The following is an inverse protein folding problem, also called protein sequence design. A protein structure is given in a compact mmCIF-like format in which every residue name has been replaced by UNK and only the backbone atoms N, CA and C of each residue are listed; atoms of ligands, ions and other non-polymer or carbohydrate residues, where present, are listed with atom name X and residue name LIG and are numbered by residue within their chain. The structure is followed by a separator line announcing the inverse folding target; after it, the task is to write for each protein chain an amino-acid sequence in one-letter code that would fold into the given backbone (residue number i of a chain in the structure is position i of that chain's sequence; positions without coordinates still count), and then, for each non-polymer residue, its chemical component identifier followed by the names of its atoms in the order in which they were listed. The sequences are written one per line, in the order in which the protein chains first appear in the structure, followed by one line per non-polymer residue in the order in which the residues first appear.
data_IF_331821341500
#
_entry.id   IF_331821341500
#
_cell.length_a   1.000
_cell.length_b   1.000
_cell.length_c   1.000
_cell.angle_alpha   90.00
_cell.angle_beta   90.00
_cell.angle_gamma   90.00
#
_symmetry.space_group_name_H-M   'P 1'
#
loop_
_entity.id
_entity.type
_entity.pdbx_description
1 polymer ?
#
# COMPACT_ATOMS: atom_id res chain seq x y z
N UNK A 1 35.69 -5.13 -5.72
CA UNK A 1 36.14 -5.67 -6.88
C UNK A 1 36.02 -7.11 -6.17
N UNK A 2 34.36 -7.58 -6.11
CA UNK A 2 33.27 -8.79 -4.89
C UNK A 2 32.89 -9.60 -6.17
N UNK A 3 33.69 -11.06 -6.01
CA UNK A 3 33.31 -12.05 -6.54
C UNK A 3 31.96 -12.69 -6.74
N UNK A 4 31.95 -12.84 -7.85
CA UNK A 4 30.26 -13.14 -8.19
C UNK A 4 30.22 -14.64 -9.11
N UNK A 5 30.84 -15.67 -7.89
CA UNK A 5 30.86 -16.78 -9.25
C UNK A 5 30.76 -18.01 -8.16
N UNK A 6 28.99 -18.74 -8.42
CA UNK A 6 28.79 -20.20 -8.63
C UNK A 6 27.65 -19.63 -6.83
N UNK A 7 26.27 -20.57 -6.99
CA UNK A 7 25.72 -21.86 -7.54
C UNK A 7 24.04 -21.87 -7.31
N UNK A 8 23.29 -22.56 -7.93
CA UNK A 8 23.24 -23.90 -8.39
C UNK A 8 22.39 -23.90 -9.56
N UNK A 9 22.38 -24.96 -10.42
CA UNK A 9 21.28 -25.89 -11.20
C UNK A 9 20.20 -26.76 -10.03
N UNK A 10 19.41 -27.04 -10.36
CA UNK A 10 18.39 -28.18 -9.82
C UNK A 10 17.35 -27.88 -10.23
N UNK A 11 16.68 -27.79 -11.92
CA UNK A 11 16.21 -29.22 -12.02
C UNK A 11 14.71 -30.09 -11.16
N UNK A 12 13.67 -30.03 -11.97
CA UNK A 12 12.72 -31.65 -12.33
C UNK A 12 11.50 -31.22 -12.07
N UNK A 13 10.68 -32.12 -12.41
CA UNK A 13 9.15 -32.14 -12.23
C UNK A 13 8.40 -31.63 -12.47
N UNK A 14 7.57 -31.77 -13.95
CA UNK A 14 6.15 -33.00 -13.73
C UNK A 14 4.93 -33.14 -13.36
N UNK A 15 4.00 -32.85 -14.19
CA UNK A 15 2.72 -33.04 -13.59
C UNK A 15 1.94 -32.21 -13.73
N UNK A 16 1.36 -32.49 -14.96
CA UNK A 16 0.25 -33.08 -14.97
C UNK A 16 -1.38 -32.90 -14.95
N UNK A 17 -2.39 -33.06 -15.81
CA UNK A 17 -3.74 -33.36 -15.39
C UNK A 17 -4.66 -32.04 -14.74
N UNK A 18 -5.37 -31.16 -15.58
CA UNK A 18 -6.92 -31.61 -15.10
C UNK A 18 -7.86 -30.71 -16.69
N UNK A 19 -8.49 -31.28 -17.43
CA UNK A 19 -8.63 -30.60 -18.61
C UNK A 19 -10.07 -31.15 -18.49
N UNK A 20 -11.65 -30.44 -17.87
CA UNK A 20 -12.65 -30.82 -18.20
C UNK A 20 -13.60 -30.21 -17.63
N UNK A 21 -14.71 -29.72 -18.17
CA UNK A 21 -16.36 -29.90 -17.19
C UNK A 21 -16.90 -28.20 -17.41
N UNK A 22 -17.13 -28.29 -18.53
CA UNK A 22 -18.82 -26.98 -19.34
C UNK A 22 -20.19 -27.14 -18.07
N UNK A 23 -20.79 -26.58 -17.99
CA UNK A 23 -22.33 -26.02 -17.32
C UNK A 23 -22.75 -25.53 -16.37
N UNK A 24 -23.12 -24.46 -16.61
CA UNK A 24 -24.77 -24.21 -17.28
C UNK A 24 -25.09 -23.04 -16.54
N UNK A 25 -26.41 -22.80 -17.25
CA UNK A 25 -27.47 -22.46 -16.41
C UNK A 25 -27.55 -20.63 -16.43
N UNK A 26 -27.98 -19.72 -17.30
CA UNK A 26 -28.90 -19.13 -17.36
C UNK A 26 -29.99 -18.77 -15.58
N UNK A 27 -29.84 -17.47 -15.07
CA UNK A 27 -31.44 -16.80 -15.19
C UNK A 27 -31.32 -15.30 -14.77
N UNK A 28 -31.83 -15.12 -15.13
CA UNK A 28 -32.11 -13.87 -15.41
C UNK A 28 -33.01 -13.29 -13.76
N UNK A 29 -32.98 -12.45 -12.92
CA UNK A 29 -33.36 -11.83 -11.32
C UNK A 29 -33.84 -9.99 -11.76
N UNK A 30 -34.77 -9.57 -12.24
CA UNK A 30 -35.58 -8.55 -12.08
C UNK A 30 -35.37 -8.27 -10.62
N UNK A 31 -35.18 -7.38 -9.95
CA UNK A 31 -36.54 -6.88 -8.98
C UNK A 31 -35.36 -4.91 -8.54
N UNK A 32 -36.29 -4.14 -9.15
CA UNK A 32 -37.12 -3.30 -8.49
C UNK A 32 -36.67 -2.69 -7.17
N UNK A 33 -36.87 -1.46 -6.81
CA UNK A 33 -37.68 -0.65 -6.13
C UNK A 33 -36.50 -0.75 -4.78
N UNK A 34 -36.22 0.42 -3.98
CA UNK A 34 -36.48 1.83 -3.40
C UNK A 34 -35.59 2.91 -3.02
N UNK A 35 -36.20 3.90 -2.51
CA UNK A 35 -35.78 5.11 -2.77
C UNK A 35 -35.70 4.98 -1.03
N UNK A 36 -34.61 5.22 -0.56
CA UNK A 36 -34.76 6.26 0.62
C UNK A 36 -33.94 7.30 1.11
N UNK A 37 -34.84 8.15 1.28
CA UNK A 37 -34.82 9.72 2.30
C UNK A 37 -33.00 9.80 3.05
N UNK A 38 -32.98 11.02 2.09
CA UNK A 38 -31.97 12.07 3.00
C UNK A 38 -32.30 12.20 4.78
N UNK A 39 -31.49 11.93 5.56
CA UNK A 39 -31.47 12.29 6.98
C UNK A 39 -30.37 13.33 7.77
N UNK A 40 -30.37 14.39 7.50
CA UNK A 40 -29.54 15.71 7.77
C UNK A 40 -29.57 16.10 9.33
N UNK A 41 -28.62 15.34 9.79
CA UNK A 41 -28.02 15.33 11.44
C UNK A 41 -27.09 16.44 11.48
N UNK A 42 -27.45 18.01 12.20
CA UNK A 42 -26.63 18.92 12.20
C UNK A 42 -26.58 18.26 14.33
N UNK A 43 -24.93 18.39 13.96
CA UNK A 43 -24.63 18.39 15.68
C UNK A 43 -23.82 19.61 15.84
N UNK A 44 -23.95 20.67 16.58
CA UNK A 44 -23.24 21.49 17.32
C UNK A 44 -22.75 21.40 18.62
N UNK A 45 -21.76 21.79 19.14
CA UNK A 45 -20.95 21.57 20.58
C UNK A 45 -19.97 20.69 21.11
N UNK A 46 -19.12 21.21 21.60
CA UNK A 46 -18.46 22.41 22.12
C UNK A 46 -17.13 21.98 22.33
N UNK A 47 -16.44 23.03 22.41
CA UNK A 47 -15.11 23.23 22.85
C UNK A 47 -14.61 23.29 24.31
N UNK A 48 -14.03 22.74 25.30
CA UNK A 48 -13.36 22.50 26.86
C UNK A 48 -11.97 22.31 26.96
N UNK A 49 -11.56 23.61 26.66
CA UNK A 49 -10.45 23.57 26.87
C UNK A 49 -10.21 22.86 28.32
N UNK A 50 -8.68 21.98 28.25
CA UNK A 50 -8.19 21.72 29.68
C UNK A 50 -6.70 21.32 28.97
N UNK A 51 -6.05 22.63 30.04
CA UNK A 51 -4.82 23.04 30.08
C UNK A 51 -4.23 21.74 30.88
N UNK A 52 -3.50 20.66 30.26
CA UNK A 52 -2.76 19.55 31.64
C UNK A 52 -1.51 20.02 31.25
N UNK A 53 -0.71 20.84 32.22
CA UNK A 53 1.03 20.46 32.09
C UNK A 53 1.43 19.47 32.50
N UNK A 54 1.57 18.67 31.76
CA UNK A 54 2.99 17.22 32.68
C UNK A 54 4.12 17.63 32.03
N UNK A 55 4.78 16.95 33.69
CA UNK A 55 6.35 16.81 33.08
C UNK A 55 6.83 16.25 32.33
N UNK A 56 8.32 16.93 31.76
CA UNK A 56 9.32 15.71 31.09
C UNK A 56 9.48 14.85 32.01
N UNK A 57 10.03 13.81 32.12
CA UNK A 57 10.66 12.98 32.78
C UNK A 57 11.09 12.07 31.53
N UNK A 58 12.46 12.27 31.23
CA UNK A 58 13.52 12.20 30.47
C UNK A 58 14.28 10.73 30.93
N UNK A 59 12.70 9.57 30.66
CA UNK A 59 13.12 7.91 30.60
C UNK A 59 14.02 7.77 29.00
N UNK A 60 14.55 7.17 29.06
CA UNK A 60 15.91 6.66 27.64
C UNK A 60 15.26 6.05 26.68
N UNK A 61 15.37 7.30 25.40
CA UNK A 61 14.30 7.23 24.27
C UNK A 61 14.25 6.37 23.67
N UNK A 62 13.81 5.14 24.20
CA UNK A 62 13.29 4.00 23.18
C UNK A 62 12.47 5.37 22.32
N UNK A 63 13.08 5.95 21.18
CA UNK A 63 12.63 6.62 20.32
C UNK A 63 11.33 5.93 19.52
N UNK A 64 10.08 6.47 19.57
CA UNK A 64 8.61 6.22 19.62
C UNK A 64 8.74 6.10 17.84
N UNK A 65 8.98 4.66 17.52
CA UNK A 65 8.81 4.85 15.79
C UNK A 65 7.45 5.56 15.70
N UNK A 66 7.38 6.77 14.75
CA UNK A 66 6.13 7.11 14.71
C UNK A 66 5.24 6.28 13.65
N UNK A 67 4.11 6.56 13.94
CA UNK A 67 2.82 5.97 13.00
C UNK A 67 2.74 6.57 11.56
N UNK A 68 3.95 7.99 11.24
CA UNK A 68 3.54 7.76 9.70
C UNK A 68 4.90 7.64 8.95
N UNK A 69 4.10 7.96 8.00
CA UNK A 69 4.50 7.11 6.45
C UNK A 69 5.25 8.37 5.43
N UNK A 70 6.41 7.87 4.70
CA UNK A 70 7.18 9.40 3.97
C UNK A 70 6.27 9.52 2.56
N UNK A 71 5.57 10.60 2.69
CA UNK A 71 5.05 10.90 1.24
C UNK A 71 5.49 12.87 0.41
N UNK A 72 5.29 13.00 -0.48
CA UNK A 72 5.73 13.72 -1.22
C UNK A 72 4.58 14.83 -0.62
N UNK A 73 5.76 16.07 -0.51
CA UNK A 73 4.51 17.34 0.05
C UNK A 73 4.40 18.01 -1.55
N UNK A 74 2.97 18.34 -1.75
CA UNK A 74 2.49 19.22 -3.01
C UNK A 74 1.34 20.33 -2.52
N UNK A 75 1.84 21.52 -3.70
CA UNK A 75 0.90 22.60 -4.00
C UNK A 75 -0.47 22.06 -4.83
N UNK A 76 0.11 21.72 -6.08
CA UNK A 76 -1.00 20.99 -7.05
C UNK A 76 -0.62 19.67 -7.10
N UNK A 77 -2.32 18.89 -7.81
CA UNK A 77 -1.86 17.41 -8.11
C UNK A 77 -0.61 16.98 -8.95
N UNK A 78 -0.46 18.17 -10.13
CA UNK A 78 0.87 18.06 -10.99
C UNK A 78 2.18 17.74 -10.28
N UNK A 79 2.66 18.33 -9.07
CA UNK A 79 3.53 17.99 -8.10
C UNK A 79 3.68 16.69 -7.38
N UNK A 80 2.80 16.08 -7.59
CA UNK A 80 3.03 14.72 -6.87
C UNK A 80 3.67 14.00 -8.52
N UNK A 81 3.60 14.31 -9.42
CA UNK A 81 3.99 13.51 -10.84
C UNK A 81 5.54 13.23 -10.93
N UNK A 82 6.18 11.67 -11.10
CA UNK A 82 7.55 11.59 -11.81
C UNK A 82 7.88 12.59 -12.87
N UNK A 83 8.70 13.25 -12.94
CA UNK A 83 9.44 14.27 -13.78
C UNK A 83 8.99 13.70 -15.50
N UNK A 84 9.76 12.20 -15.82
CA UNK A 84 9.27 11.66 -17.20
C UNK A 84 7.66 11.35 -17.33
N UNK A 85 6.52 11.54 -16.85
CA UNK A 85 5.19 11.12 -16.89
C UNK A 85 4.42 12.09 -17.47
N UNK A 86 4.06 12.15 -18.42
CA UNK A 86 3.73 13.17 -19.36
C UNK A 86 2.47 13.74 -19.20
N UNK A 87 1.58 12.27 -18.73
CA UNK A 87 0.06 12.27 -18.56
C UNK A 87 -0.19 12.04 -17.39
N UNK A 88 0.42 13.34 -16.18
CA UNK A 88 0.13 13.01 -14.90
C UNK A 88 -0.41 14.26 -14.48
N UNK A 89 -1.47 14.74 -13.59
CA UNK A 89 -2.31 14.12 -13.04
C UNK A 89 -3.00 12.96 -14.11
N UNK A 90 -3.38 11.98 -14.11
CA UNK A 90 -4.41 10.68 -15.10
C UNK A 90 -4.66 9.59 -14.57
N UNK A 91 -5.39 8.85 -15.08
CA UNK A 91 -5.79 7.50 -15.02
C UNK A 91 -4.72 6.72 -14.37
N UNK A 92 -5.15 5.60 -13.65
CA UNK A 92 -4.53 4.64 -13.21
C UNK A 92 -3.03 4.06 -13.83
N UNK A 93 -2.10 3.80 -13.71
CA UNK A 93 -1.56 4.07 -12.11
C UNK A 93 -0.68 5.65 -11.92
N UNK A 94 -1.50 6.84 -12.45
CA UNK A 94 -1.17 8.63 -12.73
C UNK A 94 -2.28 8.89 -11.90
N UNK A 95 -3.18 8.39 -11.22
CA UNK A 95 -4.12 8.96 -10.59
C UNK A 95 -3.53 9.51 -9.28
N UNK A 96 -2.81 10.68 -9.66
CA UNK A 96 -2.43 11.67 -7.91
C UNK A 96 -3.26 12.50 -7.81
N UNK A 97 -3.23 12.81 -6.27
CA UNK A 97 -4.30 14.07 -6.09
C UNK A 97 -3.68 14.64 -5.21
N UNK A 98 -3.34 15.96 -4.68
CA UNK A 98 -2.86 16.89 -4.02
C UNK A 98 -3.52 17.54 -2.62
N UNK A 99 -3.89 16.70 -1.63
CA UNK A 99 -4.56 16.96 -0.36
C UNK A 99 -4.38 17.00 0.93
N UNK A 100 -4.41 18.01 1.24
CA UNK A 100 -3.16 19.13 2.47
C UNK A 100 -1.96 19.22 2.17
N UNK A 101 -1.98 19.22 0.98
CA UNK A 101 -0.52 19.32 0.70
C UNK A 101 0.56 17.93 0.85
N UNK A 102 -0.48 17.32 0.83
CA UNK A 102 0.25 15.61 0.69
C UNK A 102 -0.63 15.42 -0.83
N UNK A 103 0.46 14.44 -1.55
CA UNK A 103 0.36 13.74 -3.01
C UNK A 103 -0.14 12.35 -1.77
N UNK A 104 -1.34 11.94 -2.37
CA UNK A 104 -2.22 10.73 -2.33
C UNK A 104 -2.16 10.31 -3.71
N UNK A 105 -2.04 8.76 -3.62
CA UNK A 105 -2.54 7.89 -5.09
C UNK A 105 -3.94 7.90 -5.11
N UNK A 106 -4.13 8.30 -5.92
CA UNK A 106 -6.06 7.12 -5.90
C UNK A 106 -6.64 5.76 -5.90
N UNK A 107 -5.04 5.09 -6.67
CA UNK A 107 -5.07 3.69 -6.53
C UNK A 107 -5.54 3.27 -7.68
N UNK A 108 -5.88 2.21 -7.86
CA UNK A 108 -6.77 1.26 -9.05
C UNK A 108 -8.17 0.91 -8.77
N UNK A 109 -9.06 0.86 -9.13
CA UNK A 109 -10.61 1.05 -9.00
C UNK A 109 -11.16 -0.09 -9.64
N UNK A 110 -10.76 -1.19 -10.37
CA UNK A 110 -11.20 -2.30 -11.01
C UNK A 110 -9.47 -3.71 -11.27
N UNK A 111 -10.03 -4.74 -11.59
CA UNK A 111 -9.00 -5.74 -12.19
C UNK A 111 -8.28 -5.09 -13.36
N UNK A 112 -9.32 -4.67 -14.37
CA UNK A 112 -9.00 -4.68 -15.71
C UNK A 112 -8.04 -3.42 -15.81
N UNK A 113 -7.75 -2.56 -14.74
CA UNK A 113 -6.45 -1.99 -14.49
C UNK A 113 -5.72 -2.18 -14.67
N UNK A 114 -5.53 -3.33 -13.40
CA UNK A 114 -3.97 -3.78 -13.01
C UNK A 114 -3.72 -4.60 -14.28
N UNK A 115 -4.61 -5.36 -14.67
CA UNK A 115 -4.23 -6.30 -15.85
C UNK A 115 -3.62 -5.96 -16.85
N UNK A 116 -4.21 -4.58 -17.58
CA UNK A 116 -3.38 -3.41 -18.56
C UNK A 116 -2.01 -3.22 -18.05
N UNK A 117 -1.46 -3.10 -16.68
CA UNK A 117 -0.03 -3.11 -16.15
C UNK A 117 0.38 -3.87 -16.08
N UNK A 118 0.06 -5.69 -15.82
CA UNK A 118 1.18 -6.54 -15.58
C UNK A 118 0.65 -7.30 -16.49
N UNK A 119 1.84 -8.19 -17.20
CA UNK A 119 1.61 -9.38 -17.80
C UNK A 119 1.36 -10.93 -17.48
N UNK A 120 1.60 -10.53 -15.56
CA UNK A 120 1.55 -11.55 -14.67
C UNK A 120 0.01 -12.04 -14.60
N UNK A 121 -0.16 -13.24 -14.84
CA UNK A 121 -1.64 -13.74 -14.48
C UNK A 121 -1.82 -13.31 -13.20
N UNK A 122 -3.39 -12.62 -13.01
CA UNK A 122 -3.83 -12.93 -11.91
C UNK A 122 -3.28 -12.06 -10.95
N UNK A 123 -2.75 -11.03 -11.51
CA UNK A 123 -3.16 -9.46 -10.96
C UNK A 123 -4.37 -9.49 -10.82
N UNK A 124 -4.91 -8.71 -9.13
CA UNK A 124 -6.25 -7.96 -9.44
C UNK A 124 -6.15 -6.96 -8.55
N UNK A 125 -7.05 -5.71 -8.51
CA UNK A 125 -7.09 -4.42 -7.56
C UNK A 125 -7.46 -4.87 -6.27
N UNK A 126 -7.25 -4.34 -5.21
CA UNK A 126 -7.33 -4.99 -3.96
C UNK A 126 -6.96 -4.03 -3.15
N UNK A 127 -8.00 -3.23 -2.23
CA UNK A 127 -7.73 -2.28 -1.40
C UNK A 127 -6.97 -2.00 0.08
N UNK A 128 -5.77 -1.91 0.18
CA UNK A 128 -4.92 -1.49 1.39
C UNK A 128 -5.03 0.24 1.83
N UNK A 129 -6.03 -0.09 3.35
CA UNK A 129 -6.27 1.19 4.09
C UNK A 129 -7.19 2.27 2.81
N UNK A 130 -7.76 1.57 2.38
CA UNK A 130 -8.79 2.36 1.43
C UNK A 130 -8.32 2.46 0.35
N UNK A 131 -7.20 2.55 0.28
CA UNK A 131 -6.72 2.36 -1.60
C UNK A 131 -6.45 1.54 -2.59
N UNK A 132 -6.70 1.15 -3.56
CA UNK A 132 -6.51 0.23 -4.35
C UNK A 132 -5.36 -0.24 -5.07
N UNK A 133 -4.53 -1.15 -4.69
CA UNK A 133 -3.04 -1.45 -4.93
C UNK A 133 -3.75 -2.34 -6.10
N UNK A 134 -2.52 -2.94 -7.17
CA UNK A 134 -2.87 -3.98 -7.76
C UNK A 134 -1.50 -4.99 -7.49
N UNK A 135 -2.40 -5.95 -6.84
CA UNK A 135 -1.15 -7.13 -6.46
C UNK A 135 -1.60 -8.48 -7.21
N UNK A 136 -0.38 -9.47 -6.99
CA UNK A 136 -0.87 -10.98 -7.15
C UNK A 136 -1.20 -11.53 -5.73
N UNK A 137 -2.76 -12.36 -5.44
CA UNK A 137 -2.89 -12.65 -4.16
C UNK A 137 -1.86 -13.65 -3.67
N UNK A 138 -1.40 -14.09 -2.61
CA UNK A 138 -0.62 -14.94 -2.19
C UNK A 138 -1.72 -16.17 -1.27
N UNK A 139 -1.27 -17.18 -0.97
CA UNK A 139 -1.74 -18.17 -0.10
C UNK A 139 -0.99 -18.48 1.06
N UNK A 140 0.34 -18.50 0.50
CA UNK A 140 1.57 -18.70 1.31
C UNK A 140 2.78 -18.08 1.19
N UNK A 141 3.72 -18.29 1.55
CA UNK A 141 5.11 -17.68 1.26
C UNK A 141 5.90 -18.67 -0.20
N UNK A 142 5.39 -19.38 -0.37
CA UNK A 142 6.15 -20.30 -1.30
C UNK A 142 5.30 -19.05 -3.02
N UNK A 143 4.43 -18.59 -2.62
CA UNK A 143 3.58 -17.48 -3.83
C UNK A 143 4.89 -16.46 -4.16
N UNK A 144 5.25 -16.09 -3.28
CA UNK A 144 6.45 -14.82 -3.04
C UNK A 144 7.86 -15.27 -2.95
N UNK A 145 8.35 -16.28 -3.37
CA UNK A 145 9.59 -16.71 -3.59
C UNK A 145 10.02 -15.96 -4.83
N UNK A 146 8.92 -14.95 -5.68
CA UNK A 146 10.02 -14.01 -7.05
C UNK A 146 10.19 -13.44 -6.35
N UNK A 147 9.97 -13.00 -5.40
CA UNK A 147 10.14 -11.82 -4.94
C UNK A 147 11.45 -11.70 -3.38
N UNK A 148 12.73 -11.64 -3.75
CA UNK A 148 13.83 -12.54 -2.73
C UNK A 148 13.40 -11.45 -1.28
N UNK A 149 13.23 -12.25 -0.12
CA UNK A 149 12.98 -11.67 1.14
C UNK A 149 11.73 -11.21 1.08
N UNK A 150 10.85 -11.76 0.47
CA UNK A 150 9.20 -11.19 0.79
C UNK A 150 8.68 -12.20 1.50
N UNK A 151 7.40 -12.18 2.06
CA UNK A 151 6.51 -13.22 2.65
C UNK A 151 5.19 -12.88 2.42
N UNK A 152 4.03 -14.15 2.45
CA UNK A 152 2.73 -13.84 2.19
C UNK A 152 2.33 -13.35 3.33
N UNK A 153 2.69 -12.39 4.31
CA UNK A 153 1.89 -11.63 5.28
C UNK A 153 1.19 -10.21 5.20
N UNK A 154 0.94 -9.81 4.45
CA UNK A 154 0.09 -8.57 3.65
C UNK A 154 -1.22 -8.97 3.85
N UNK A 155 -2.05 -7.89 4.66
CA UNK A 155 -3.57 -8.24 4.09
C UNK A 155 -4.48 -7.42 3.39
N UNK A 156 -4.58 -7.05 2.46
CA UNK A 156 -5.86 -5.87 2.26
C UNK A 156 -6.54 -6.18 2.95
N UNK A 157 -7.69 -4.61 2.61
CA UNK A 157 -8.92 -4.66 3.50
C UNK A 157 -10.02 -5.69 3.28
N UNK A 158 -10.09 -7.11 2.18
CA UNK A 158 -10.70 -7.52 1.85
C UNK A 158 -10.53 -9.03 1.90
N UNK A 159 -9.25 -8.97 2.38
CA UNK A 159 -8.70 -9.85 3.73
C UNK A 159 -7.90 -10.88 2.28
N UNK A 160 -7.59 -10.20 1.50
CA UNK A 160 -6.66 -11.00 0.21
C UNK A 160 -5.04 -10.86 1.19
N UNK A 161 -4.43 -11.78 0.97
CA UNK A 161 -2.95 -11.87 1.15
C UNK A 161 -1.98 -11.65 -0.07
N UNK A 162 -0.72 -10.68 0.32
CA UNK A 162 -0.39 -9.77 -0.89
C UNK A 162 1.14 -10.26 -0.21
N UNK A 163 2.38 -10.67 -1.17
CA UNK A 163 3.44 -10.84 -0.85
C UNK A 163 4.24 -9.07 -0.61
N UNK A 164 4.96 -9.34 0.96
CA UNK A 164 5.35 -8.04 1.35
C UNK A 164 6.72 -8.00 1.81
N UNK A 165 7.89 -7.32 1.13
CA UNK A 165 8.75 -7.12 1.81
C UNK A 165 8.63 -6.62 3.32
N UNK A 166 9.37 -7.59 4.18
CA UNK A 166 9.96 -6.90 5.94
C UNK A 166 10.95 -6.16 5.62
N UNK A 167 11.07 -4.82 6.66
CA UNK A 167 12.40 -4.51 7.23
C UNK A 167 12.71 -5.36 7.86
N UNK A 168 14.09 -5.50 7.76
CA UNK A 168 14.84 -6.06 9.29
C UNK A 168 15.98 -5.26 9.92
N UNK A 169 16.60 -3.96 9.17
CA UNK A 169 16.95 -3.20 9.43
C UNK A 169 16.39 -1.40 8.99
N UNK A 170 16.85 -0.58 9.49
CA UNK A 170 16.69 0.87 9.07
C UNK A 170 17.26 0.78 7.44
N UNK A 171 18.01 0.16 7.08
CA UNK A 171 18.92 0.26 5.98
C UNK A 171 18.24 -0.43 4.23
N UNK A 172 16.78 -1.37 4.91
CA UNK A 172 16.57 -2.07 3.69
C UNK A 172 15.20 -0.68 3.70
N UNK A 173 14.92 0.09 4.88
CA UNK A 173 13.61 1.24 3.91
C UNK A 173 14.29 2.35 3.26
N UNK A 174 15.32 1.82 2.70
CA UNK A 174 16.06 3.07 1.75
C UNK A 174 16.17 4.29 1.85
N UNK A 175 16.09 4.76 2.81
CA UNK A 175 15.52 5.86 3.28
C UNK A 175 13.91 6.75 3.22
N UNK A 176 13.16 5.87 3.24
CA UNK A 176 11.41 6.18 3.34
C UNK A 176 10.66 5.77 4.89
N UNK A 177 12.21 6.06 5.50
CA UNK A 177 12.13 5.33 7.11
C UNK A 177 12.57 4.61 8.04
N UNK A 178 12.44 4.92 9.34
CA UNK A 178 12.86 3.21 9.78
C UNK A 178 12.33 2.34 10.18
N UNK A 179 13.27 1.09 10.15
CA UNK A 179 12.16 0.40 10.33
C UNK A 179 11.50 -0.30 11.15
N UNK A 180 10.17 -0.42 11.32
CA UNK A 180 9.39 -1.04 12.33
C UNK A 180 9.53 -2.16 12.80
N UNK A 181 10.72 -3.16 13.31
CA UNK A 181 10.62 -4.07 13.45
C UNK A 181 9.93 -5.63 13.79
N UNK A 182 8.71 -4.95 14.29
CA UNK A 182 7.08 -5.50 15.51
C UNK A 182 6.45 -5.89 14.14
N UNK A 183 6.18 -4.70 12.72
CA UNK A 183 5.18 -4.70 12.14
C UNK A 183 6.09 -5.42 10.84
N UNK A 184 7.31 -4.96 10.43
CA UNK A 184 8.17 -5.49 9.34
C UNK A 184 7.93 -4.17 8.67
N UNK A 185 7.62 -3.06 8.77
CA UNK A 185 7.05 -2.30 7.78
C UNK A 185 8.01 -0.74 8.60
N UNK A 186 8.22 0.21 6.73
CA UNK A 186 9.30 1.21 6.82
C UNK A 186 8.04 2.62 7.41
N UNK A 187 8.78 3.28 8.55
CA UNK A 187 7.30 4.15 9.22
C UNK A 187 8.44 5.34 9.97
N UNK A 188 8.09 6.64 9.75
CA UNK A 188 9.25 8.12 9.98
C UNK A 188 8.30 8.47 11.28
N UNK A 189 9.19 8.83 11.85
CA UNK A 189 8.60 9.91 13.33
C UNK A 189 8.93 11.33 12.94
N UNK A 190 9.93 11.59 11.83
CA UNK A 190 9.74 12.81 11.44
C UNK A 190 10.53 12.98 9.90
N UNK A 191 10.12 14.42 9.51
CA UNK A 191 10.70 15.19 7.85
C UNK A 191 11.95 14.05 8.01
N UNK A 192 13.02 14.10 9.21
CA UNK A 192 14.52 13.80 8.50
C UNK A 192 14.34 12.32 8.28
N UNK A 193 13.58 11.76 8.76
CA UNK A 193 13.41 10.01 8.19
C UNK A 193 13.30 10.03 6.92
N UNK A 194 12.84 10.84 5.93
CA UNK A 194 12.44 10.68 4.65
C UNK A 194 13.03 11.01 4.21
N UNK A 195 14.22 10.45 3.83
CA UNK A 195 15.56 10.86 3.27
C UNK A 195 15.46 10.11 1.11
N UNK A 196 14.89 9.24 0.93
CA UNK A 196 14.86 8.42 -0.03
C UNK A 196 14.50 9.50 -1.02
N UNK A 197 13.99 10.27 -0.83
CA UNK A 197 13.92 11.79 -2.05
C UNK A 197 13.61 12.53 -1.46
N UNK A 198 13.86 14.08 -2.38
CA UNK A 198 14.24 15.21 -2.40
C UNK A 198 12.75 15.84 -1.90
N UNK A 199 12.19 16.53 -0.90
CA UNK A 199 10.74 16.65 -0.53
C UNK A 199 9.73 16.09 -0.17
N UNK A 200 10.02 14.34 0.38
CA UNK A 200 9.38 13.88 1.50
C UNK A 200 9.29 14.50 2.84
N UNK A 201 8.29 14.80 2.81
CA UNK A 201 7.85 14.90 4.75
C UNK A 201 6.60 13.46 5.24
N UNK A 202 7.63 13.38 6.61
CA UNK A 202 6.94 12.39 7.84
C UNK A 202 4.98 12.65 7.70
N UNK A 203 4.51 12.22 6.49
CA UNK A 203 2.92 12.35 7.38
C UNK A 203 1.93 11.19 8.38
N UNK A 204 1.88 11.36 9.73
CA UNK A 204 1.08 10.52 9.79
C UNK A 204 -0.38 10.21 9.32
N UNK A 205 -0.87 8.83 9.81
CA UNK A 205 -1.68 8.43 9.08
C UNK A 205 -2.78 8.79 9.58
N UNK A 206 -4.05 9.26 9.00
CA UNK A 206 -5.30 10.09 10.09
C UNK A 206 -5.95 9.36 10.55
#
# INVERSE_FOLDING_TARGET
MTDWTRVARAALLAGALACGGDGGSTTAATADTAMTTATTSAATSEATAATAEAASDASSETAAIGEGVCVRACAEPRDCCPPDVVECPGEYPHAWSCEQGLCVAGGCTNDEQCAALSTVPGVGCHAIEGVGVCFTPCAGDGDCAVIPGSTCSGLADDGVGFCRTGCESDADCEGAGRCELASGSCRCADDVDCTAREGLVCALAP
#
